data_IF_706246924502
#
_entry.id   IF_706246924502
#
_cell.length_a   1.000
_cell.length_b   1.000
_cell.length_c   1.000
_cell.angle_alpha   90.00
_cell.angle_beta   90.00
_cell.angle_gamma   90.00
#
_symmetry.space_group_name_H-M   'P 1'
#
loop_
_entity.id
_entity.type
_entity.pdbx_description
1 polymer ?
#
# COMPACT_ATOMS: atom_id res chain seq x y z
N UNK A 1 -87.57 -36.95 51.82
CA UNK A 1 -86.13 -36.84 52.16
C UNK A 1 -85.66 -37.15 50.68
N UNK A 2 -86.38 -37.75 49.15
CA UNK A 2 -86.15 -38.36 48.31
C UNK A 2 -86.63 -37.46 47.13
N UNK A 3 -87.06 -35.89 47.20
CA UNK A 3 -87.69 -35.52 45.79
C UNK A 3 -86.30 -34.14 45.88
N UNK A 4 -85.25 -34.33 46.82
CA UNK A 4 -84.34 -32.73 46.80
C UNK A 4 -82.94 -33.48 46.31
N UNK A 5 -82.45 -34.58 46.06
CA UNK A 5 -81.25 -35.20 45.85
C UNK A 5 -81.62 -35.43 44.45
N UNK A 6 -83.16 -35.48 43.42
CA UNK A 6 -83.48 -35.53 42.13
C UNK A 6 -82.96 -33.89 41.34
N UNK A 7 -83.17 -33.23 42.25
CA UNK A 7 -82.94 -31.63 41.36
C UNK A 7 -81.50 -31.48 41.45
N UNK A 8 -80.68 -31.59 42.65
CA UNK A 8 -79.27 -31.45 42.91
C UNK A 8 -78.39 -32.20 41.58
N UNK A 9 -78.45 -33.35 41.32
CA UNK A 9 -78.26 -33.83 39.96
C UNK A 9 -78.44 -33.71 38.65
N UNK A 10 -79.44 -32.88 38.69
CA UNK A 10 -80.03 -31.89 36.97
C UNK A 10 -79.24 -30.85 37.09
N UNK A 11 -78.77 -30.15 38.56
CA UNK A 11 -78.01 -29.35 37.91
C UNK A 11 -76.74 -29.56 37.67
N UNK A 12 -76.16 -30.22 38.38
CA UNK A 12 -75.05 -31.10 38.45
C UNK A 12 -74.44 -31.22 36.41
N UNK A 13 -75.62 -32.06 36.53
CA UNK A 13 -75.14 -33.00 34.93
C UNK A 13 -75.31 -31.39 33.78
N UNK A 14 -76.09 -30.55 34.33
CA UNK A 14 -76.83 -29.03 33.27
C UNK A 14 -75.44 -28.18 33.37
N UNK A 15 -74.63 -28.11 34.57
CA UNK A 15 -73.09 -27.77 34.95
C UNK A 15 -72.35 -28.25 34.72
N UNK A 16 -71.88 -29.47 33.91
CA UNK A 16 -71.32 -30.13 33.78
C UNK A 16 -70.97 -30.35 32.39
N UNK A 17 -71.86 -30.49 31.20
CA UNK A 17 -72.27 -30.19 29.78
C UNK A 17 -71.93 -28.93 29.58
N UNK A 18 -72.29 -27.84 30.13
CA UNK A 18 -71.70 -26.36 29.79
C UNK A 18 -69.91 -26.07 30.31
N UNK A 19 -69.78 -27.33 31.17
CA UNK A 19 -68.25 -26.84 31.17
C UNK A 19 -67.33 -27.51 30.28
N UNK A 20 -67.82 -28.76 29.70
CA UNK A 20 -67.06 -29.84 28.70
C UNK A 20 -67.63 -29.04 27.51
N UNK A 21 -68.60 -28.48 27.17
CA UNK A 21 -69.18 -27.65 25.84
C UNK A 21 -68.05 -26.43 25.99
N UNK A 22 -68.16 -25.80 26.80
CA UNK A 22 -66.40 -24.68 26.86
C UNK A 22 -65.57 -25.06 26.55
N UNK A 23 -65.28 -26.39 27.12
CA UNK A 23 -63.51 -27.07 26.18
C UNK A 23 -62.99 -27.77 25.33
N UNK A 24 -64.16 -27.80 24.24
CA UNK A 24 -64.26 -28.32 22.69
C UNK A 24 -64.04 -27.64 21.75
N UNK A 25 -64.39 -26.22 22.03
CA UNK A 25 -64.00 -25.38 21.52
C UNK A 25 -62.81 -24.75 21.14
N UNK A 26 -61.43 -26.11 21.61
CA UNK A 26 -60.78 -25.38 21.43
C UNK A 26 -60.16 -25.03 20.27
N UNK A 27 -60.02 -23.50 19.56
CA UNK A 27 -59.98 -22.78 18.87
C UNK A 27 -58.49 -22.61 18.38
N UNK A 28 -58.26 -24.04 17.70
CA UNK A 28 -56.92 -24.04 16.81
C UNK A 28 -56.82 -23.14 15.98
N UNK A 29 -56.59 -21.65 16.28
CA UNK A 29 -56.45 -20.65 15.53
C UNK A 29 -55.22 -20.85 15.35
N UNK A 30 -54.88 -21.64 13.98
CA UNK A 30 -53.81 -21.18 12.96
C UNK A 30 -52.75 -20.41 13.48
N UNK A 31 -51.94 -19.97 13.98
CA UNK A 31 -50.68 -18.92 14.31
C UNK A 31 -50.54 -18.43 12.93
N UNK A 32 -50.84 -18.51 11.77
CA UNK A 32 -50.93 -17.72 10.66
C UNK A 32 -52.04 -16.90 10.12
N UNK A 33 -52.93 -17.03 11.28
CA UNK A 33 -54.23 -16.28 10.49
C UNK A 33 -54.22 -15.01 11.89
N UNK A 34 -53.54 -15.06 13.14
CA UNK A 34 -52.89 -14.14 13.98
C UNK A 34 -52.37 -12.83 13.10
N UNK A 35 -52.86 -11.54 13.63
CA UNK A 35 -52.84 -10.86 13.09
C UNK A 35 -51.21 -9.89 13.91
N UNK A 36 -50.32 -9.27 13.10
CA UNK A 36 -49.67 -7.50 13.96
C UNK A 36 -50.24 -6.68 14.54
N UNK A 37 -50.32 -6.16 15.87
CA UNK A 37 -50.96 -5.27 16.30
C UNK A 37 -50.78 -4.46 15.30
N UNK A 38 -51.98 -3.27 15.39
CA UNK A 38 -52.38 -1.64 15.17
C UNK A 38 -50.81 -0.88 15.29
N UNK A 39 -50.79 0.43 14.65
CA UNK A 39 -50.06 1.01 14.79
C UNK A 39 -48.32 0.59 14.91
N UNK A 40 -48.13 -0.96 14.36
CA UNK A 40 -46.26 -0.98 14.19
C UNK A 40 -46.62 -0.76 12.71
N UNK A 41 -45.55 -0.33 12.40
CA UNK A 41 -44.16 -0.21 11.20
C UNK A 41 -42.69 -1.11 11.07
N UNK A 42 -42.74 -1.09 9.93
CA UNK A 42 -41.33 -1.49 9.68
C UNK A 42 -40.58 -0.54 8.39
N UNK A 43 -39.69 -0.02 8.46
CA UNK A 43 -39.23 1.21 7.60
C UNK A 43 -40.15 2.52 7.27
N UNK A 44 -41.34 2.79 8.44
CA UNK A 44 -42.09 3.63 7.91
C UNK A 44 -43.36 2.84 7.19
N UNK A 45 -43.62 1.55 7.02
CA UNK A 45 -44.37 0.43 6.18
C UNK A 45 -45.80 0.83 7.16
N UNK A 46 -46.95 1.01 7.62
CA UNK A 46 -47.42 0.56 8.39
C UNK A 46 -47.82 -1.21 7.66
N UNK A 47 -47.48 -2.40 8.57
CA UNK A 47 -47.96 -3.67 8.78
C UNK A 47 -49.04 -4.11 10.06
N UNK A 48 -49.42 -3.32 10.87
CA UNK A 48 -50.25 -3.42 11.35
C UNK A 48 -51.60 -3.93 10.98
N UNK A 49 -52.33 -4.67 11.63
CA UNK A 49 -53.38 -5.57 11.26
C UNK A 49 -53.21 -6.77 9.75
N UNK A 50 -52.14 -6.90 9.52
CA UNK A 50 -51.41 -8.15 8.43
C UNK A 50 -50.66 -8.65 8.94
N UNK A 51 -51.63 -10.54 8.59
CA UNK A 51 -51.07 -11.35 8.96
C UNK A 51 -49.39 -11.99 8.60
N UNK A 52 -48.82 -12.34 9.14
CA UNK A 52 -46.74 -12.23 9.01
C UNK A 52 -47.13 -12.47 7.59
N UNK A 53 -47.37 -13.44 6.93
CA UNK A 53 -47.39 -13.89 5.28
C UNK A 53 -47.61 -12.33 4.35
N UNK A 54 -49.13 -11.90 4.91
CA UNK A 54 -49.04 -10.52 3.95
C UNK A 54 -47.92 -9.37 4.63
N UNK A 55 -47.45 -9.46 5.59
CA UNK A 55 -46.85 -8.51 6.22
C UNK A 55 -45.35 -8.57 5.09
N UNK A 56 -44.70 -9.72 5.14
CA UNK A 56 -43.54 -10.34 4.04
C UNK A 56 -43.52 -9.61 2.85
N UNK A 57 -44.91 -10.49 1.88
CA UNK A 57 -45.21 -10.07 0.55
C UNK A 57 -45.24 -8.49 0.39
N UNK A 58 -45.73 -7.70 1.11
CA UNK A 58 -45.70 -6.09 1.11
C UNK A 58 -44.76 -5.61 1.27
N UNK A 59 -43.47 -6.16 2.34
CA UNK A 59 -42.16 -5.71 2.41
C UNK A 59 -41.11 -6.13 1.03
N UNK A 60 -41.15 -7.20 0.64
CA UNK A 60 -40.61 -7.59 -0.69
C UNK A 60 -41.12 -7.25 -1.86
N UNK A 61 -41.84 -6.85 -2.20
CA UNK A 61 -42.43 -5.69 -3.17
C UNK A 61 -42.27 -4.99 -2.43
N UNK A 62 -41.96 -3.82 -1.81
CA UNK A 62 -41.37 -2.26 -1.94
C UNK A 62 -39.46 -2.54 -1.46
N UNK A 63 -39.23 -3.70 -0.99
CA UNK A 63 -37.45 -3.67 -0.95
C UNK A 63 -36.90 -5.21 -1.71
N UNK A 64 -37.07 -5.10 -2.90
CA UNK A 64 -36.76 -6.47 -3.89
C UNK A 64 -35.39 -6.59 -3.39
N UNK A 65 -34.62 -7.97 -3.20
CA UNK A 65 -33.52 -8.32 -3.55
C UNK A 65 -33.19 -8.11 -5.42
N UNK A 66 -32.41 -7.01 -5.50
CA UNK A 66 -32.31 -7.03 -7.20
C UNK A 66 -30.89 -7.26 -7.02
N UNK A 67 -29.93 -7.53 -8.41
CA UNK A 67 -28.93 -7.21 -8.79
C UNK A 67 -28.18 -6.08 -9.35
N UNK A 68 -27.23 -5.79 -9.11
CA UNK A 68 -26.84 -4.66 -9.49
C UNK A 68 -25.24 -4.43 -10.20
N UNK A 69 -25.07 -3.28 -11.23
CA UNK A 69 -24.12 -3.63 -12.11
C UNK A 69 -23.55 -2.38 -11.63
N UNK A 70 -21.79 -2.63 -11.44
CA UNK A 70 -20.64 -1.82 -11.49
C UNK A 70 -19.98 -1.41 -12.88
N UNK A 71 -19.87 -0.08 -13.34
CA UNK A 71 -19.92 0.22 -14.45
C UNK A 71 -18.60 1.35 -14.83
N UNK A 72 -17.68 0.99 -16.13
CA UNK A 72 -16.85 1.97 -16.14
C UNK A 72 -16.57 1.63 -17.51
N UNK A 73 -16.74 3.25 -18.82
CA UNK A 73 -16.72 3.31 -19.57
C UNK A 73 -17.51 1.92 -20.69
N UNK A 74 -17.47 1.45 -21.26
CA UNK A 74 -18.35 0.57 -21.81
C UNK A 74 -18.46 -1.19 -21.32
N UNK A 75 -17.35 -0.57 -20.24
CA UNK A 75 -17.86 -2.40 -19.49
C UNK A 75 -18.79 -2.35 -18.37
N UNK A 76 -18.99 -3.49 -17.84
CA UNK A 76 -20.47 -4.01 -17.28
C UNK A 76 -19.83 -5.05 -16.47
N UNK A 77 -19.93 -5.17 -15.18
CA UNK A 77 -20.01 -6.56 -14.37
C UNK A 77 -21.31 -6.46 -13.52
N UNK A 78 -22.00 -7.71 -13.48
CA UNK A 78 -23.12 -7.74 -12.77
C UNK A 78 -22.54 -8.30 -11.60
N UNK A 79 -23.52 -7.75 -10.27
CA UNK A 79 -23.14 -8.00 -8.88
C UNK A 79 -24.81 -8.90 -8.47
N UNK A 80 -24.74 -10.00 -8.54
CA UNK A 80 -25.50 -10.80 -8.08
C UNK A 80 -26.22 -11.11 -7.02
N UNK A 81 -27.41 -10.67 -6.31
CA UNK A 81 -27.91 -10.52 -4.95
C UNK A 81 -27.35 -11.55 -4.34
N UNK A 82 -28.27 -12.62 -4.90
CA UNK A 82 -27.71 -13.75 -4.52
C UNK A 82 -26.26 -14.14 -4.06
N UNK A 83 -25.35 -14.23 -4.93
CA UNK A 83 -23.95 -14.56 -5.34
C UNK A 83 -23.22 -14.04 -3.74
N UNK A 84 -23.81 -12.71 -3.09
CA UNK A 84 -23.24 -12.45 -2.05
C UNK A 84 -23.95 -12.27 -1.13
N UNK A 85 -25.30 -13.45 -0.82
CA UNK A 85 -25.86 -13.25 0.32
C UNK A 85 -26.74 -12.43 0.87
N UNK A 86 -26.96 -11.45 0.14
CA UNK A 86 -27.65 -10.44 0.07
C UNK A 86 -29.21 -10.60 0.55
N UNK A 87 -29.22 -9.96 2.49
CA UNK A 87 -30.46 -10.33 2.85
C UNK A 87 -31.06 -9.12 3.48
N UNK A 88 -32.62 -8.79 3.64
CA UNK A 88 -32.96 -7.59 4.62
C UNK A 88 -33.69 -8.07 5.83
N UNK A 89 -33.83 -9.41 6.42
CA UNK A 89 -34.17 -9.54 7.30
C UNK A 89 -35.32 -9.93 7.51
N UNK A 90 -36.44 -9.87 6.12
CA UNK A 90 -37.68 -9.25 6.19
C UNK A 90 -38.68 -9.89 7.35
N UNK A 91 -38.07 -11.54 7.19
CA UNK A 91 -39.20 -12.61 8.30
C UNK A 91 -38.83 -12.25 9.45
N UNK A 92 -37.37 -12.11 9.91
CA UNK A 92 -37.04 -11.58 11.05
C UNK A 92 -37.72 -10.52 11.50
N UNK A 93 -37.29 -9.80 11.18
CA UNK A 93 -38.37 -8.35 11.96
C UNK A 93 -39.84 -8.17 11.46
N UNK A 94 -40.28 -8.73 10.62
CA UNK A 94 -42.31 -9.51 10.53
C UNK A 94 -42.25 -9.97 11.81
N UNK A 95 -41.35 -11.24 12.38
CA UNK A 95 -41.59 -11.97 13.08
C UNK A 95 -41.59 -10.73 14.88
N UNK A 96 -39.93 -10.22 14.98
CA UNK A 96 -40.31 -8.98 16.09
C UNK A 96 -41.54 -8.30 16.02
N UNK A 97 -42.18 -7.65 14.84
CA UNK A 97 -43.30 -6.74 14.79
C UNK A 97 -44.37 -7.18 15.41
N UNK A 98 -44.53 -8.90 14.93
CA UNK A 98 -45.81 -9.96 15.25
C UNK A 98 -45.72 -10.46 17.07
N UNK A 99 -44.73 -10.31 17.15
CA UNK A 99 -44.36 -10.87 18.63
C UNK A 99 -43.71 -9.47 19.84
N UNK A 100 -44.07 -8.36 19.48
CA UNK A 100 -44.01 -7.16 19.70
C UNK A 100 -44.83 -6.90 21.27
N UNK A 101 -45.91 -7.38 20.92
CA UNK A 101 -47.00 -7.67 22.37
C UNK A 101 -47.43 -9.15 22.84
N UNK A 102 -46.67 -9.64 22.13
CA UNK A 102 -46.95 -11.10 23.24
C UNK A 102 -45.89 -11.89 23.71
N UNK A 103 -44.67 -11.72 23.23
CA UNK A 103 -43.10 -12.29 23.67
C UNK A 103 -42.97 -11.87 25.44
N UNK A 104 -43.42 -10.70 25.90
CA UNK A 104 -42.92 -10.30 27.04
C UNK A 104 -43.67 -10.96 28.00
N UNK A 105 -43.86 -10.53 29.47
CA UNK A 105 -44.61 -10.47 30.97
C UNK A 105 -46.08 -9.67 30.04
N UNK A 106 -46.81 -10.34 31.08
CA UNK A 106 -48.35 -10.06 30.52
C UNK A 106 -48.48 -8.79 31.11
N UNK A 107 -48.03 -7.77 31.95
CA UNK A 107 -47.75 -6.63 32.24
C UNK A 107 -47.05 -5.62 31.03
N UNK A 108 -45.90 -6.11 30.47
CA UNK A 108 -45.59 -5.48 29.65
C UNK A 108 -46.41 -5.10 28.36
N UNK A 109 -47.01 -6.44 27.99
CA UNK A 109 -47.46 -6.53 26.98
C UNK A 109 -48.59 -5.86 26.73
N UNK A 110 -49.45 -5.77 27.74
CA UNK A 110 -50.47 -4.90 28.27
C UNK A 110 -50.28 -3.29 28.16
N UNK A 111 -49.09 -3.28 28.59
CA UNK A 111 -48.45 -1.92 28.31
C UNK A 111 -48.06 -1.15 27.17
N UNK A 112 -47.26 -2.33 26.13
CA UNK A 112 -47.21 -2.18 24.64
C UNK A 112 -48.59 -2.18 24.06
N UNK A 113 -49.65 -2.62 23.74
CA UNK A 113 -50.87 -2.37 23.58
C UNK A 113 -51.42 -1.32 24.08
N UNK A 114 -50.97 -0.69 25.39
CA UNK A 114 -51.61 0.68 25.60
C UNK A 114 -50.92 1.76 25.11
N UNK A 115 -49.68 1.43 25.07
CA UNK A 115 -49.04 2.53 23.98
C UNK A 115 -49.18 2.77 22.43
N UNK A 116 -49.80 1.53 21.57
CA UNK A 116 -49.93 1.27 20.23
C UNK A 116 -51.38 1.76 20.79
N UNK A 117 -52.50 1.72 21.29
CA UNK A 117 -54.01 2.48 20.99
C UNK A 117 -53.44 3.93 21.02
N UNK A 118 -52.82 4.85 21.89
CA UNK A 118 -52.66 5.74 22.29
C UNK A 118 -52.11 6.88 20.76
N UNK A 119 -51.73 5.83 19.89
CA UNK A 119 -51.33 6.33 18.59
C UNK A 119 -50.00 6.29 18.50
N UNK A 120 -49.27 5.93 19.47
CA UNK A 120 -47.25 6.16 19.51
C UNK A 120 -47.29 4.79 18.57
N UNK A 121 -46.79 5.06 17.67
CA UNK A 121 -46.53 3.99 16.37
C UNK A 121 -44.77 3.28 16.88
N UNK A 122 -45.09 2.03 16.55
CA UNK A 122 -43.48 1.62 17.20
C UNK A 122 -42.91 1.42 15.32
N UNK A 123 -42.05 1.52 15.49
CA UNK A 123 -40.65 1.44 13.77
C UNK A 123 -40.12 1.07 14.35
N UNK A 124 -39.88 -0.58 13.53
CA UNK A 124 -38.49 -1.52 13.37
C UNK A 124 -38.20 -0.84 12.11
N UNK A 125 -36.83 -1.40 12.31
CA UNK A 125 -35.51 -1.29 10.66
C UNK A 125 -35.12 -2.74 10.40
N UNK A 126 -35.62 -2.64 8.73
CA UNK A 126 -34.91 -4.11 8.57
C UNK A 126 -33.37 -3.50 8.81
N UNK A 127 -32.88 -4.86 8.70
CA UNK A 127 -31.49 -4.97 8.78
C UNK A 127 -30.40 -5.40 7.60
N UNK A 128 -29.92 -4.49 6.76
CA UNK A 128 -28.99 -4.93 5.13
C UNK A 128 -27.75 -5.85 6.07
N UNK A 129 -27.70 -7.15 5.17
CA UNK A 129 -26.86 -7.76 5.24
C UNK A 129 -25.94 -8.19 4.17
N UNK A 130 -24.55 -8.62 4.56
CA UNK A 130 -24.07 -9.47 3.08
C UNK A 130 -22.95 -10.49 3.27
N UNK A 131 -22.53 -11.14 2.42
CA UNK A 131 -21.00 -11.63 2.83
C UNK A 131 -20.10 -10.89 2.49
N UNK A 132 -19.08 -10.25 3.16
CA UNK A 132 -18.15 -9.54 2.76
C UNK A 132 -16.80 -10.24 1.80
N UNK A 133 -16.88 -11.52 2.18
CA UNK A 133 -15.89 -12.49 1.61
C UNK A 133 -16.06 -12.87 0.31
N UNK A 134 -17.77 -13.08 -0.04
CA UNK A 134 -18.01 -13.31 -1.20
C UNK A 134 -18.23 -12.43 -2.50
N UNK A 135 -18.50 -11.04 -1.78
CA UNK A 135 -18.19 -9.40 -2.14
C UNK A 135 -16.90 -9.55 -3.30
N UNK A 136 -15.70 -9.28 -2.21
CA UNK A 136 -14.83 -9.38 -2.37
C UNK A 136 -14.05 -9.78 -3.11
N UNK A 137 -14.70 -11.32 -3.27
CA UNK A 137 -13.98 -12.26 -4.80
C UNK A 137 -14.74 -11.88 -5.84
N UNK A 138 -15.64 -11.38 -6.11
CA UNK A 138 -16.63 -10.58 -7.10
C UNK A 138 -15.85 -9.42 -7.48
N UNK A 139 -15.25 -8.40 -6.32
CA UNK A 139 -14.39 -6.95 -6.49
C UNK A 139 -13.01 -7.19 -7.15
N UNK A 140 -12.61 -8.46 -6.97
CA UNK A 140 -11.01 -8.83 -7.43
C UNK A 140 -11.09 -9.14 -9.07
N UNK A 141 -11.88 -9.62 -9.22
CA UNK A 141 -12.42 -10.25 -10.77
C UNK A 141 -12.17 -8.67 -11.12
N UNK A 142 -13.04 -7.70 -11.00
CA UNK A 142 -13.10 -6.42 -11.63
C UNK A 142 -11.89 -5.69 -11.82
N UNK A 143 -11.01 -5.83 -10.65
CA UNK A 143 -9.88 -5.15 -10.54
C UNK A 143 -8.60 -5.98 -11.16
N UNK A 144 -8.57 -6.99 -11.43
CA UNK A 144 -7.79 -7.47 -12.33
C UNK A 144 -8.27 -6.97 -13.66
N UNK A 145 -9.75 -6.91 -14.33
CA UNK A 145 -9.43 -6.43 -15.46
C UNK A 145 -8.86 -5.13 -16.20
N UNK A 146 -9.39 -4.01 -14.42
CA UNK A 146 -8.94 -2.64 -14.88
C UNK A 146 -7.56 -2.07 -14.18
N UNK A 147 -7.36 -2.57 -13.67
CA UNK A 147 -5.71 -2.56 -12.93
C UNK A 147 -4.76 -2.66 -14.07
N UNK A 148 -3.96 -1.56 -14.61
CA UNK A 148 -2.60 -1.23 -14.98
C UNK A 148 -1.66 -0.91 -14.28
N UNK A 149 -0.52 -1.56 -14.09
CA UNK A 149 0.62 -1.08 -13.42
C UNK A 149 1.60 0.15 -14.03
N UNK A 150 1.53 1.54 -13.49
CA UNK A 150 2.30 2.79 -13.87
C UNK A 150 4.25 1.74 -14.12
N UNK A 151 4.47 1.57 -15.48
CA UNK A 151 5.61 1.82 -16.00
C UNK A 151 6.21 3.11 -15.65
N UNK A 152 7.61 2.61 -15.35
CA UNK A 152 8.68 4.01 -15.22
C UNK A 152 9.52 4.11 -16.27
N UNK A 153 10.09 5.30 -16.15
CA UNK A 153 10.79 5.43 -17.57
C UNK A 153 12.08 5.16 -16.90
N UNK A 154 12.86 5.02 -18.26
CA UNK A 154 14.55 4.47 -18.05
C UNK A 154 15.17 5.25 -18.57
N UNK A 155 16.64 5.30 -18.24
CA UNK A 155 17.87 5.67 -18.40
C UNK A 155 18.89 4.97 -18.58
N UNK A 156 19.75 4.58 -19.19
CA UNK A 156 20.96 3.55 -19.25
C UNK A 156 21.98 4.09 -20.28
N UNK A 157 23.00 4.31 -20.44
CA UNK A 157 24.08 4.43 -20.71
C UNK A 157 24.97 3.08 -21.39
N UNK A 158 25.15 2.83 -22.22
CA UNK A 158 25.67 1.93 -22.75
C UNK A 158 27.91 1.87 -23.05
N UNK A 159 28.25 0.66 -22.79
CA UNK A 159 29.51 1.35 -23.01
C UNK A 159 30.55 2.03 -24.04
N UNK A 160 29.37 2.19 -25.26
CA UNK A 160 30.04 3.15 -26.05
C UNK A 160 29.82 4.53 -25.91
N UNK A 161 29.09 4.67 -24.97
CA UNK A 161 28.33 5.81 -24.43
C UNK A 161 27.34 6.42 -25.25
N UNK A 162 26.08 5.24 -25.44
CA UNK A 162 25.36 5.92 -26.17
C UNK A 162 24.46 5.83 -25.05
N UNK A 163 22.95 6.96 -25.36
CA UNK A 163 22.44 6.72 -24.28
C UNK A 163 21.26 6.49 -24.67
N UNK A 164 20.03 5.62 -24.08
CA UNK A 164 19.17 5.29 -24.31
C UNK A 164 17.70 5.11 -22.74
N UNK A 165 16.92 6.01 -23.46
CA UNK A 165 16.14 6.27 -22.92
C UNK A 165 14.74 5.84 -23.09
N UNK A 166 13.36 5.13 -22.10
CA UNK A 166 12.02 4.84 -22.03
C UNK A 166 11.05 5.83 -22.01
N UNK A 167 9.97 5.81 -22.02
CA UNK A 167 9.04 6.62 -21.50
C UNK A 167 8.51 5.88 -20.58
N UNK A 168 7.84 6.59 -19.80
CA UNK A 168 6.99 6.50 -18.54
C UNK A 168 5.35 6.11 -19.08
N UNK A 169 4.95 5.06 -18.64
CA UNK A 169 3.38 4.92 -18.69
C UNK A 169 2.61 5.27 -17.64
N UNK A 170 1.75 5.59 -17.32
CA UNK A 170 0.68 5.66 -16.08
C UNK A 170 0.05 4.99 -16.50
N UNK A 171 -0.48 4.20 -15.00
CA UNK A 171 -1.02 3.00 -14.90
C UNK A 171 -2.81 3.36 -13.92
N UNK A 172 -3.48 2.67 -13.93
CA UNK A 172 -4.86 2.65 -13.25
C UNK A 172 -5.40 1.82 -12.14
N UNK A 173 -5.79 1.81 -11.16
CA UNK A 173 -6.39 1.20 -10.14
C UNK A 173 -7.37 1.63 -9.74
N UNK A 174 -8.23 0.39 -9.15
CA UNK A 174 -9.33 0.98 -8.80
C UNK A 174 -9.57 0.84 -7.22
N UNK A 175 -10.17 2.26 -7.01
CA UNK A 175 -10.28 2.78 -5.59
C UNK A 175 -11.30 1.66 -4.97
N UNK A 176 -10.84 0.45 -4.35
CA UNK A 176 -11.63 -0.67 -3.86
C UNK A 176 -11.86 0.00 -2.45
N UNK A 177 -11.58 1.03 -1.24
CA UNK A 177 -12.67 1.32 -0.64
C UNK A 177 -13.53 2.47 -0.28
N UNK A 178 -13.20 2.84 -1.99
CA UNK A 178 -14.69 3.74 -2.04
C UNK A 178 -15.28 2.96 -2.84
N UNK A 179 -15.38 2.48 -3.54
CA UNK A 179 -15.91 1.19 -4.06
C UNK A 179 -16.63 0.08 -2.80
N UNK A 180 -16.34 -0.44 -2.31
CA UNK A 180 -16.70 -0.96 -1.07
C UNK A 180 -18.11 0.19 -0.08
N UNK A 181 -16.96 1.42 0.29
CA UNK A 181 -18.07 2.25 1.09
C UNK A 181 -19.68 2.36 0.00
N UNK A 182 -18.99 2.44 -1.02
CA UNK A 182 -20.72 3.05 -2.05
C UNK A 182 -21.30 1.63 -1.96
N UNK A 183 -20.87 0.53 -2.11
CA UNK A 183 -22.00 -0.11 -2.41
C UNK A 183 -22.31 -0.76 -0.55
N UNK A 184 -21.63 -0.53 0.48
CA UNK A 184 -22.41 -0.47 1.59
C UNK A 184 -23.54 0.12 2.28
N UNK A 185 -23.25 1.79 1.42
CA UNK A 185 -23.68 2.58 1.99
C UNK A 185 -25.50 2.43 0.50
N UNK A 186 -25.36 1.88 -0.45
CA UNK A 186 -26.43 1.41 -1.68
C UNK A 186 -27.59 0.28 -0.97
N UNK A 187 -26.78 -0.70 -0.28
CA UNK A 187 -26.92 -1.73 0.76
C UNK A 187 -27.84 -1.43 1.65
N UNK A 188 -27.76 -0.65 2.71
CA UNK A 188 -28.19 0.04 3.70
C UNK A 188 -29.19 1.05 4.01
N UNK A 189 -29.12 1.59 2.96
CA UNK A 189 -29.86 2.42 2.00
C UNK A 189 -31.35 1.71 1.22
N UNK A 190 -31.13 0.57 1.43
CA UNK A 190 -31.69 -0.52 0.22
C UNK A 190 -32.24 0.29 -0.68
N UNK A 191 -31.44 0.63 -1.42
CA UNK A 191 -31.50 1.65 -2.90
C UNK A 191 -30.75 1.56 -3.66
N UNK A 192 -31.05 0.19 -4.22
CA UNK A 192 -29.80 -1.02 -5.73
C UNK A 192 -30.26 0.17 -6.47
N UNK A 193 -29.16 0.26 -7.01
CA UNK A 193 -28.90 1.33 -8.29
C UNK A 193 -27.13 0.75 -8.53
N UNK A 194 -27.11 0.95 -9.97
CA UNK A 194 -25.80 0.95 -10.55
C UNK A 194 -24.73 1.84 -10.11
N UNK A 195 -23.27 1.49 -9.91
CA UNK A 195 -22.62 2.02 -9.39
C UNK A 195 -21.38 2.31 -10.51
N UNK A 196 -21.10 3.59 -10.52
CA UNK A 196 -20.09 3.70 -11.54
C UNK A 196 -18.66 3.42 -10.74
N UNK A 197 -17.46 2.83 -11.42
CA UNK A 197 -16.35 2.18 -10.58
C UNK A 197 -15.24 3.68 -10.09
N UNK A 198 -14.64 3.51 -9.19
CA UNK A 198 -14.17 4.82 -9.29
C UNK A 198 -12.73 3.98 -9.59
N UNK A 199 -11.52 4.70 -10.46
CA UNK A 199 -10.43 4.53 -10.85
C UNK A 199 -9.53 5.57 -10.98
N UNK A 200 -8.87 5.74 -9.93
CA UNK A 200 -7.31 6.16 -9.94
C UNK A 200 -6.68 6.13 -11.00
N UNK A 201 -5.93 7.20 -11.43
CA UNK A 201 -4.59 7.12 -11.90
C UNK A 201 -3.25 6.80 -11.52
N UNK A 202 -2.90 5.59 -11.59
CA UNK A 202 -1.51 5.33 -10.97
C UNK A 202 0.04 5.75 -11.84
N UNK A 203 0.30 6.75 -11.44
CA UNK A 203 1.92 7.45 -11.59
C UNK A 203 2.89 6.50 -11.46
N UNK A 204 3.69 6.69 -12.81
CA UNK A 204 5.18 6.36 -12.21
C UNK A 204 5.78 6.93 -11.21
N UNK A 205 6.75 6.10 -10.81
CA UNK A 205 8.00 6.65 -9.85
C UNK A 205 8.92 7.52 -10.67
N UNK A 206 9.28 6.70 -11.65
CA UNK A 206 10.50 8.07 -12.70
C UNK A 206 9.73 8.43 -13.65
N UNK A 207 9.29 9.60 -13.54
CA UNK A 207 8.65 10.47 -15.17
C UNK A 207 9.82 10.74 -16.32
N UNK A 208 9.01 10.46 -17.64
CA UNK A 208 9.84 10.45 -18.49
C UNK A 208 10.83 11.96 -18.71
N UNK A 209 10.01 13.06 -18.03
CA UNK A 209 10.55 14.66 -17.46
C UNK A 209 11.83 14.04 -16.74
N UNK A 210 11.82 13.20 -15.79
CA UNK A 210 12.49 13.43 -15.05
C UNK A 210 13.97 12.63 -15.65
N UNK A 211 13.74 11.24 -16.49
CA UNK A 211 14.55 10.91 -17.50
C UNK A 211 15.33 11.60 -17.94
N UNK A 212 14.43 13.47 -19.34
CA UNK A 212 15.37 13.57 -19.83
C UNK A 212 15.61 14.81 -19.33
N UNK A 213 15.40 14.72 -18.42
CA UNK A 213 16.47 15.92 -17.72
C UNK A 213 17.80 15.59 -17.12
N UNK A 214 18.34 14.62 -17.66
CA UNK A 214 19.69 14.01 -17.70
C UNK A 214 20.26 14.10 -18.95
N UNK A 215 20.87 15.18 -18.94
CA UNK A 215 21.33 15.24 -20.51
C UNK A 215 22.97 16.10 -20.45
N UNK A 216 23.60 15.89 -19.53
CA UNK A 216 24.41 16.30 -19.02
C UNK A 216 26.11 15.50 -18.16
N UNK A 217 27.09 15.32 -18.42
CA UNK A 217 28.08 14.90 -17.13
C UNK A 217 28.45 15.71 -15.72
N UNK A 218 27.73 15.99 -15.17
CA UNK A 218 27.84 16.64 -13.68
C UNK A 218 29.38 16.74 -13.39
N UNK A 219 30.48 15.54 -13.45
CA UNK A 219 31.50 15.38 -12.77
C UNK A 219 31.82 13.41 -13.50
N UNK A 220 33.38 13.48 -13.12
CA UNK A 220 33.68 12.02 -13.44
C UNK A 220 34.93 11.78 -12.63
N UNK A 221 35.76 10.50 -12.53
CA UNK A 221 36.81 10.71 -11.82
C UNK A 221 37.38 9.32 -12.51
N UNK A 222 38.85 8.91 -13.06
CA UNK A 222 38.98 7.90 -13.12
C UNK A 222 40.51 7.16 -12.52
N UNK A 223 40.62 6.00 -12.55
CA UNK A 223 41.56 5.19 -11.34
C UNK A 223 42.09 3.95 -12.45
N UNK A 224 43.56 4.15 -12.19
CA UNK A 224 44.10 2.98 -13.13
C UNK A 224 44.44 1.34 -12.33
N UNK A 225 44.31 0.56 -13.32
CA UNK A 225 44.56 -0.76 -12.39
C UNK A 225 45.37 -1.86 -13.05
N UNK A 226 45.32 -2.82 -12.86
CA UNK A 226 46.10 -4.42 -13.45
C UNK A 226 44.95 -5.13 -13.91
N UNK A 227 43.97 -5.48 -14.58
CA UNK A 227 43.08 -6.06 -15.53
C UNK A 227 43.27 -7.48 -14.96
N UNK A 228 44.64 -8.15 -15.18
CA UNK A 228 44.84 -9.13 -15.26
C UNK A 228 45.41 -9.97 -13.73
N UNK A 229 44.77 -9.55 -12.98
CA UNK A 229 45.02 -9.69 -11.37
C UNK A 229 43.52 -10.12 -10.70
N UNK A 230 43.40 -10.75 -9.61
CA UNK A 230 42.29 -11.33 -8.36
C UNK A 230 42.05 -9.52 -8.43
N UNK A 231 42.68 -9.22 -7.90
CA UNK A 231 42.66 -7.12 -7.73
C UNK A 231 41.93 -6.87 -8.96
N UNK A 232 41.66 -6.99 -9.50
CA UNK A 232 41.02 -6.25 -11.45
C UNK A 232 40.02 -7.28 -11.57
N UNK A 233 39.59 -8.48 -10.98
CA UNK A 233 38.54 -9.23 -11.01
C UNK A 233 37.40 -8.88 -10.08
N UNK A 234 37.90 -8.30 -8.66
CA UNK A 234 36.93 -8.14 -7.77
C UNK A 234 36.91 -6.12 -8.05
N UNK A 235 37.77 -5.16 -9.05
CA UNK A 235 37.65 -4.20 -9.31
C UNK A 235 35.71 -4.31 -10.54
N UNK A 236 36.04 -4.82 -11.11
CA UNK A 236 34.95 -5.07 -12.28
C UNK A 236 33.39 -6.08 -11.52
N UNK A 237 33.84 -6.90 -10.65
CA UNK A 237 32.72 -6.83 -9.64
C UNK A 237 32.09 -6.11 -9.21
N UNK A 238 32.64 -5.14 -8.44
CA UNK A 238 32.34 -3.75 -7.29
C UNK A 238 31.76 -2.67 -8.14
N UNK A 239 32.89 -2.74 -9.23
CA UNK A 239 32.11 -1.43 -10.51
C UNK A 239 30.59 -1.87 -11.31
N UNK A 240 30.58 -3.27 -11.59
CA UNK A 240 29.48 -3.28 -11.98
C UNK A 240 28.00 -3.49 -11.32
N UNK A 241 28.68 -3.81 -10.00
CA UNK A 241 27.31 -3.69 -8.69
C UNK A 241 27.05 -2.29 -8.27
N UNK A 242 27.98 -1.41 -8.61
CA UNK A 242 27.39 -0.07 -8.28
C UNK A 242 27.51 0.64 -9.62
N UNK A 243 27.40 0.30 -10.67
CA UNK A 243 26.69 1.36 -12.18
C UNK A 243 25.23 1.25 -12.02
N UNK A 244 24.98 1.98 -13.17
CA UNK A 244 23.61 1.93 -13.99
C UNK A 244 22.61 2.22 -12.75
N UNK A 245 23.13 3.18 -11.86
CA UNK A 245 22.20 3.55 -10.49
C UNK A 245 21.02 5.25 -11.11
N UNK A 246 20.22 4.99 -10.99
CA UNK A 246 19.31 6.31 -11.06
C UNK A 246 18.93 6.54 -9.17
N UNK A 247 19.16 7.73 -9.19
CA UNK A 247 19.10 8.48 -7.92
C UNK A 247 18.17 9.95 -7.85
N UNK A 248 16.98 9.37 -7.17
CA UNK A 248 16.03 10.52 -7.26
C UNK A 248 16.50 11.78 -6.83
N UNK A 249 15.85 13.02 -6.82
CA UNK A 249 16.01 14.23 -5.44
C UNK A 249 15.77 13.37 -3.90
N UNK A 250 16.77 13.98 -3.32
CA UNK A 250 16.70 13.30 -1.74
C UNK A 250 17.22 12.04 -1.80
N UNK A 251 17.55 11.03 -2.80
CA UNK A 251 18.17 9.54 -2.52
C UNK A 251 19.46 9.51 -2.02
N UNK A 252 19.74 8.60 -1.49
CA UNK A 252 20.86 8.49 -0.82
C UNK A 252 21.69 7.02 -1.43
N UNK A 253 22.71 6.75 -1.99
CA UNK A 253 23.59 6.01 -2.28
C UNK A 253 24.71 5.13 -1.05
N UNK A 254 24.40 3.94 -1.47
CA UNK A 254 25.37 3.37 -0.35
C UNK A 254 25.99 2.24 -1.01
N UNK A 255 27.41 2.74 -0.61
CA UNK A 255 28.18 1.44 -1.73
C UNK A 255 28.24 0.00 -0.77
N UNK A 256 28.26 -0.12 0.29
CA UNK A 256 27.95 -1.38 0.89
C UNK A 256 26.22 -2.18 0.80
N UNK A 257 25.70 -1.37 0.39
CA UNK A 257 23.99 -1.64 0.08
C UNK A 257 24.34 -2.00 -1.37
N UNK A 258 24.82 -1.82 -2.08
CA UNK A 258 25.07 -1.82 -3.46
C UNK A 258 25.67 -3.29 -3.65
N UNK A 259 26.92 -3.51 -3.18
CA UNK A 259 27.96 -4.70 -3.09
C UNK A 259 27.97 -5.72 -2.54
N UNK A 260 27.33 -5.47 -1.42
CA UNK A 260 26.68 -6.85 -0.45
C UNK A 260 28.62 -7.15 0.31
N UNK A 261 28.26 -8.22 0.62
CA UNK A 261 29.02 -9.15 1.47
C UNK A 261 30.49 -9.33 0.52
N UNK A 262 31.84 -8.77 0.44
CA UNK A 262 33.31 -8.97 -0.28
C UNK A 262 33.50 -10.44 -0.18
N UNK A 263 32.47 -11.48 -0.68
CA UNK A 263 33.30 -13.20 -0.55
C UNK A 263 33.32 -13.57 -1.75
N UNK A 264 33.36 -14.66 -1.84
CA UNK A 264 33.62 -15.34 -3.17
C UNK A 264 32.23 -16.04 -3.60
N UNK A 265 31.46 -16.14 -2.42
CA UNK A 265 30.10 -16.36 -3.38
C UNK A 265 29.57 -15.50 -4.14
N UNK A 266 29.73 -13.97 -3.55
CA UNK A 266 29.58 -12.72 -4.43
C UNK A 266 30.50 -12.52 -5.52
N UNK A 267 31.35 -13.28 -5.92
CA UNK A 267 32.39 -13.14 -6.50
C UNK A 267 33.89 -12.45 -6.46
N UNK A 268 33.73 -12.28 -5.33
CA UNK A 268 35.21 -11.58 -5.04
C UNK A 268 36.07 -12.69 -4.66
N UNK A 269 36.92 -12.46 -4.87
CA UNK A 269 38.37 -13.49 -4.80
C UNK A 269 39.45 -12.54 -3.44
N UNK A 270 40.53 -13.37 -3.37
CA UNK A 270 41.50 -13.23 -2.47
C UNK A 270 42.54 -12.50 -3.31
N UNK A 271 42.79 -11.22 -2.89
CA UNK A 271 43.36 -10.37 -2.78
C UNK A 271 44.02 -9.05 -2.10
N UNK A 272 45.77 -8.56 -2.20
CA UNK A 272 46.02 -7.53 -1.26
C UNK A 272 45.07 -6.95 -0.55
N UNK A 273 45.13 -6.72 0.18
CA UNK A 273 44.12 -5.68 1.87
C UNK A 273 44.83 -5.05 2.26
N UNK A 274 44.57 -4.28 3.07
CA UNK A 274 45.01 -3.29 4.31
C UNK A 274 44.55 -3.49 5.43
N UNK A 275 45.04 -4.10 6.29
CA UNK A 275 44.41 -4.45 7.68
C UNK A 275 45.48 -4.15 8.76
N UNK A 276 45.31 -3.26 9.71
CA UNK A 276 46.03 -2.38 10.68
C UNK A 276 47.49 -2.29 10.36
N UNK A 277 47.32 -1.50 9.03
CA UNK A 277 48.83 -0.69 8.61
C UNK A 277 49.30 -1.83 7.97
N UNK A 278 49.02 -2.80 7.51
CA UNK A 278 49.77 -3.98 6.89
C UNK A 278 49.32 -4.31 5.53
N UNK A 279 50.21 -4.96 4.58
CA UNK A 279 49.22 -5.34 3.24
C UNK A 279 49.04 -7.15 3.70
N UNK A 280 48.10 -7.73 3.70
CA UNK A 280 47.61 -9.25 3.82
C UNK A 280 46.61 -9.52 2.65
N UNK A 281 46.83 -10.78 2.46
CA UNK A 281 45.72 -11.09 1.49
C UNK A 281 44.52 -11.29 2.06
N UNK A 282 42.97 -10.95 1.42
CA UNK A 282 42.06 -11.34 2.11
C UNK A 282 41.02 -11.28 0.86
N UNK A 283 39.60 -11.25 1.39
CA UNK A 283 38.89 -11.12 0.16
C UNK A 283 37.92 -9.76 -0.31
N UNK A 284 37.60 -9.35 -1.56
CA UNK A 284 37.54 -8.12 -1.85
C UNK A 284 38.58 -6.92 -1.87
N UNK A 285 40.04 -7.29 -2.32
CA UNK A 285 41.09 -6.38 -2.17
C UNK A 285 41.34 -5.84 -3.85
N UNK A 286 40.90 -4.52 -3.71
CA UNK A 286 40.86 -4.02 -5.16
C UNK A 286 39.11 -3.23 -4.73
N UNK A 287 38.12 -3.33 -4.05
CA UNK A 287 36.86 -2.54 -3.60
C UNK A 287 36.80 -0.77 -3.34
N UNK A 288 38.14 -0.83 -2.50
CA UNK A 288 38.07 0.63 -2.12
C UNK A 288 38.29 1.47 -3.27
N UNK A 289 39.53 0.89 -3.94
CA UNK A 289 39.66 1.83 -4.98
C UNK A 289 38.46 2.16 -6.45
N UNK A 290 37.37 1.42 -5.95
CA UNK A 290 36.19 1.41 -6.71
C UNK A 290 35.42 2.82 -6.36
N UNK A 291 35.14 2.74 -4.70
CA UNK A 291 34.24 3.59 -3.72
C UNK A 291 35.37 4.80 -3.45
N UNK A 292 36.40 4.77 -3.96
CA UNK A 292 37.01 6.47 -3.87
C UNK A 292 36.76 7.06 -5.30
N UNK A 293 36.95 6.30 -6.68
CA UNK A 293 36.31 6.53 -7.98
C UNK A 293 35.33 7.33 -7.80
N UNK A 294 34.64 6.44 -6.99
CA UNK A 294 33.07 7.11 -7.52
C UNK A 294 32.95 8.38 -6.12
N UNK A 295 33.30 8.22 -5.35
CA UNK A 295 33.57 9.13 -4.07
C UNK A 295 34.17 10.36 -4.95
N UNK A 296 35.27 10.62 -5.69
CA UNK A 296 35.30 11.54 -6.42
C UNK A 296 35.39 11.87 -7.70
N UNK A 297 34.30 11.53 -8.19
CA UNK A 297 33.08 11.52 -9.08
C UNK A 297 31.86 12.11 -8.50
N UNK A 298 31.81 11.99 -7.07
CA UNK A 298 31.06 12.45 -7.01
C UNK A 298 30.46 13.43 -5.94
N UNK A 299 32.04 14.03 -5.13
CA UNK A 299 32.67 15.50 -4.86
C UNK A 299 32.64 16.32 -6.48
N UNK A 300 33.02 16.00 -7.35
CA UNK A 300 32.77 16.87 -8.23
C UNK A 300 32.10 16.96 -8.98
N UNK A 301 30.67 16.38 -8.66
CA UNK A 301 29.16 16.45 -9.26
C UNK A 301 28.67 17.21 -8.10
N UNK A 302 29.38 17.72 -6.74
CA UNK A 302 28.24 18.91 -6.26
C UNK A 302 27.14 17.85 -5.12
N UNK A 303 27.59 16.76 -5.20
CA UNK A 303 26.38 15.75 -4.29
C UNK A 303 26.89 15.90 -3.01
N UNK A 304 25.73 15.49 -2.00
CA UNK A 304 26.57 15.83 -0.73
C UNK A 304 26.68 14.64 -0.19
N UNK A 305 27.75 14.39 0.33
CA UNK A 305 28.81 13.38 1.15
C UNK A 305 28.45 13.11 2.12
N UNK A 306 27.71 11.65 2.46
CA UNK A 306 26.79 11.77 4.05
C UNK A 306 27.63 10.96 4.90
N UNK A 307 28.98 10.17 4.23
CA UNK A 307 29.86 9.43 4.90
C UNK A 307 30.84 9.17 4.36
N UNK A 308 31.95 9.04 4.73
CA UNK A 308 33.57 8.90 4.05
C UNK A 308 34.32 8.52 4.73
N UNK A 309 35.14 7.79 4.49
CA UNK A 309 36.54 7.29 6.02
C UNK A 309 37.41 7.75 4.81
N UNK A 310 39.27 7.96 5.51
CA UNK A 310 39.89 7.91 4.59
C UNK A 310 40.58 6.42 4.97
N UNK A 311 41.63 5.99 4.69
CA UNK A 311 42.43 4.71 4.41
C UNK A 311 43.63 5.37 5.98
N UNK A 312 44.58 4.47 6.73
CA UNK A 312 45.30 4.77 7.79
C UNK A 312 46.66 5.32 7.08
N UNK A 313 46.69 4.38 5.46
CA UNK A 313 48.15 4.39 4.65
C UNK A 313 47.34 5.09 3.04
N UNK A 314 48.69 5.88 2.86
CA UNK A 314 47.78 7.10 1.63
C UNK A 314 47.84 5.82 0.62
N UNK A 315 46.55 6.09 0.03
CA UNK A 315 46.08 5.29 -1.29
C UNK A 315 47.51 5.40 -2.67
N UNK A 316 47.85 4.31 -3.49
CA UNK A 316 48.79 5.04 -5.08
C UNK A 316 47.43 5.61 -5.97
N UNK A 317 46.13 5.37 -6.05
CA UNK A 317 45.25 5.57 -6.80
C UNK A 317 44.59 7.06 -6.89
N UNK A 318 44.83 7.55 -5.80
CA UNK A 318 43.94 8.62 -5.65
C UNK A 318 45.04 10.15 -4.64
N UNK A 319 45.32 10.97 -4.79
CA UNK A 319 45.19 12.10 -3.97
C UNK A 319 45.28 11.87 -2.44
N UNK A 320 46.10 11.97 -1.65
CA UNK A 320 45.61 11.96 -0.47
C UNK A 320 44.46 12.72 0.05
N UNK A 321 43.91 12.40 0.62
CA UNK A 321 42.56 12.98 1.36
C UNK A 321 41.25 12.66 0.64
N UNK A 322 41.61 12.11 -0.27
CA UNK A 322 40.38 11.86 -1.29
C UNK A 322 40.29 10.51 -1.88
N UNK A 323 40.95 9.87 -0.79
CA UNK A 323 40.19 8.40 -0.92
C UNK A 323 38.90 8.09 0.07
N UNK A 324 38.14 6.58 -0.20
CA UNK A 324 37.46 6.61 -0.08
C UNK A 324 37.37 4.99 1.15
N UNK A 325 37.54 4.78 2.26
CA UNK A 325 37.77 3.33 2.66
C UNK A 325 36.50 2.66 2.77
N UNK A 326 36.39 1.36 2.34
CA UNK A 326 34.67 0.75 2.73
C UNK A 326 34.78 -0.80 3.24
N UNK A 327 34.32 -1.01 4.12
CA UNK A 327 34.28 -2.47 4.82
C UNK A 327 32.91 -2.67 5.54
N UNK A 328 32.42 -4.09 4.81
CA UNK A 328 30.95 -4.44 4.99
C UNK A 328 30.78 -4.63 6.07
N UNK A 329 30.09 -3.83 6.96
CA UNK A 329 28.97 -3.93 8.19
C UNK A 329 30.17 -2.82 9.22
N UNK A 330 30.68 -2.11 8.85
CA UNK A 330 32.02 -0.89 9.48
C UNK A 330 31.57 0.15 9.03
N UNK A 331 32.29 0.37 8.26
CA UNK A 331 32.33 1.61 7.21
C UNK A 331 32.01 1.65 5.88
N UNK A 332 30.75 2.80 5.47
CA UNK A 332 30.57 2.74 4.35
C UNK A 332 30.77 4.32 3.14
N UNK A 333 30.85 4.17 2.09
CA UNK A 333 30.86 5.47 1.17
C UNK A 333 29.10 5.93 0.71
N UNK A 334 28.57 6.64 1.73
CA UNK A 334 27.20 7.38 1.61
C UNK A 334 27.36 8.42 0.78
N UNK A 335 26.43 8.92 -0.47
CA UNK A 335 26.40 10.49 -0.30
C UNK A 335 24.69 10.56 -0.96
N UNK A 336 24.14 11.93 -1.05
CA UNK A 336 22.68 11.90 -1.33
C UNK A 336 22.71 13.06 -2.25
N UNK A 337 21.47 12.38 -3.39
CA UNK A 337 21.55 13.53 -4.51
C UNK A 337 20.79 15.22 -3.90
N UNK A 338 21.52 16.26 -3.79
CA UNK A 338 20.97 17.28 -3.00
C UNK A 338 19.81 18.61 -4.04
N UNK A 339 20.17 17.57 -5.82
CA UNK A 339 19.35 18.30 -6.81
C UNK A 339 18.10 18.12 -6.48
N UNK A 340 17.28 19.16 -7.64
CA UNK A 340 16.36 18.75 -7.74
C UNK A 340 15.85 18.12 -8.91
N UNK A 341 16.57 17.36 -9.76
CA UNK A 341 16.34 16.36 -10.69
C UNK A 341 17.17 15.09 -10.66
N UNK A 342 16.81 13.62 -11.22
CA UNK A 342 17.79 12.74 -11.39
C UNK A 342 19.11 13.20 -11.60
N UNK A 343 20.03 12.22 -10.83
CA UNK A 343 21.43 11.66 -11.08
C UNK A 343 21.48 10.49 -11.61
N UNK A 344 22.30 10.28 -12.52
CA UNK A 344 22.92 8.14 -12.93
C UNK A 344 24.13 8.56 -12.28
N UNK A 345 24.41 6.86 -12.31
CA UNK A 345 26.22 6.37 -11.68
C UNK A 345 26.43 5.92 -12.93
N UNK A 346 27.43 6.30 -13.77
CA UNK A 346 27.82 4.83 -14.76
C UNK A 346 29.38 5.06 -14.29
N UNK A 347 29.37 3.31 -13.74
CA UNK A 347 31.17 3.20 -13.70
C UNK A 347 31.71 2.19 -15.05
N UNK A 348 32.50 2.81 -15.69
CA UNK A 348 32.96 1.89 -17.12
C UNK A 348 34.03 1.16 -16.76
N UNK A 349 34.13 0.08 -16.25
CA UNK A 349 35.52 -0.90 -15.96
C UNK A 349 36.01 -1.45 -17.46
N UNK A 350 37.25 -1.49 -17.04
CA UNK A 350 38.25 -2.03 -18.59
C UNK A 350 38.91 -1.56 -18.74
N UNK A 351 40.15 -2.07 -19.44
CA UNK A 351 41.27 -1.46 -20.58
C UNK A 351 42.33 -0.66 -19.45
N UNK A 352 42.60 -1.73 -18.03
CA UNK A 352 43.39 -1.15 -16.83
C UNK A 352 42.99 0.07 -16.28
N UNK A 353 41.60 0.51 -16.47
CA UNK A 353 41.21 1.87 -15.04
C UNK A 353 39.41 1.91 -15.46
N UNK A 354 39.12 2.36 -14.20
CA UNK A 354 37.82 2.53 -13.75
C UNK A 354 37.47 3.78 -13.78
N UNK A 355 36.56 4.20 -14.66
CA UNK A 355 35.89 5.96 -14.27
C UNK A 355 34.42 5.69 -14.15
N UNK A 356 34.67 6.39 -13.20
CA UNK A 356 32.70 6.50 -12.69
C UNK A 356 32.55 8.48 -13.23
N UNK A 357 31.25 7.95 -13.48
CA UNK A 357 30.55 9.07 -14.36
C UNK A 357 29.02 9.21 -13.59
N UNK A 358 29.10 10.67 -13.34
CA UNK A 358 28.18 11.00 -12.76
C UNK A 358 26.97 11.65 -13.42
N UNK A 359 26.18 11.30 -14.46
CA UNK A 359 25.09 12.08 -15.15
C UNK A 359 24.14 12.59 -14.59
N UNK A 360 23.28 14.04 -15.13
CA UNK A 360 22.47 14.81 -14.63
C UNK A 360 21.97 15.69 -15.20
N UNK A 361 20.85 16.95 -14.86
CA UNK A 361 20.83 17.87 -15.46
C UNK A 361 21.74 19.58 -15.45
N UNK A 362 21.95 19.33 -16.39
CA UNK A 362 23.13 20.63 -16.83
C UNK A 362 22.82 21.67 -16.11
N UNK A 363 21.95 22.07 -15.48
CA UNK A 363 20.81 23.21 -14.82
C UNK A 363 21.47 22.71 -13.60
N UNK A 364 21.83 21.75 -12.99
CA UNK A 364 22.68 21.50 -11.81
C UNK A 364 24.16 21.36 -11.97
N UNK A 365 24.72 21.78 -13.18
CA UNK A 365 26.11 21.63 -13.13
C UNK A 365 26.88 22.76 -12.28
N UNK A 366 27.88 22.43 -11.17
CA UNK A 366 28.05 23.17 -10.27
C UNK A 366 29.99 22.92 -10.69
N UNK A 367 30.84 24.14 -11.01
CA UNK A 367 32.25 24.65 -11.43
C UNK A 367 32.81 24.34 -9.68
N UNK A 368 33.20 22.86 -10.06
CA UNK A 368 33.97 22.78 -8.70
C UNK A 368 35.09 22.30 -8.88
N UNK A 369 36.37 22.96 -7.78
CA UNK A 369 37.47 22.29 -7.56
C UNK A 369 37.85 21.97 -6.56
N UNK A 370 38.65 21.11 -6.00
CA UNK A 370 39.17 20.24 -5.12
C UNK A 370 40.43 20.75 -4.60
N UNK A 371 40.47 21.48 -3.16
CA UNK A 371 41.60 21.99 -2.39
C UNK A 371 41.82 21.33 -1.49
N UNK A 372 43.20 20.92 -1.31
CA UNK A 372 43.85 19.72 -0.46
C UNK A 372 44.73 20.57 0.83
N UNK A 373 44.91 20.59 1.45
CA UNK A 373 46.01 21.24 2.80
C UNK A 373 46.24 19.96 3.40
N UNK A 374 47.79 19.92 3.44
CA UNK A 374 48.29 18.65 3.93
C UNK A 374 49.18 19.60 5.07
N UNK A 375 49.12 18.96 6.63
CA UNK A 375 49.60 19.15 7.18
C UNK A 375 50.60 18.03 7.74
N UNK A 376 52.02 18.80 8.02
CA UNK A 376 52.86 17.57 8.45
C UNK A 376 53.21 17.72 9.91
N UNK A 377 53.17 16.59 10.86
CA UNK A 377 53.61 16.65 12.33
C UNK A 377 54.93 14.74 11.97
N UNK A 378 56.04 15.44 13.32
CA UNK A 378 57.02 13.90 13.49
C UNK A 378 56.98 12.67 12.64
N UNK A 379 55.07 12.42 13.05
CA UNK A 379 54.72 10.53 12.86
C UNK A 379 53.16 10.39 12.17
N UNK A 380 52.94 12.06 11.46
CA UNK A 380 51.43 12.09 11.26
C UNK A 380 51.14 13.09 10.05
N UNK A 381 50.50 12.78 9.16
CA UNK A 381 50.41 13.82 7.69
C UNK A 381 48.80 14.02 8.20
N UNK A 382 48.26 14.85 7.90
CA UNK A 382 46.67 15.12 8.15
C UNK A 382 46.84 15.98 7.06
N UNK A 383 45.42 15.35 6.26
CA UNK A 383 44.78 16.55 5.27
C UNK A 383 43.11 16.92 4.90
N UNK A 384 43.32 18.26 5.28
CA UNK A 384 42.13 18.67 4.84
C UNK A 384 41.68 18.94 3.38
N UNK A 385 40.51 18.34 2.96
CA UNK A 385 39.68 18.42 1.53
C UNK A 385 38.91 19.25 2.09
N UNK A 386 39.06 20.21 1.17
CA UNK A 386 38.27 21.63 0.57
C UNK A 386 37.43 21.00 -1.03
N UNK A 387 35.80 21.50 -0.84
CA UNK A 387 35.61 21.55 -2.55
C UNK A 387 35.14 23.16 -2.34
N UNK A 388 35.25 23.57 -3.18
CA UNK A 388 34.91 24.81 -3.61
C UNK A 388 34.08 24.83 -4.96
N UNK A 389 33.24 25.92 -4.44
CA UNK A 389 32.67 26.31 -5.90
C UNK A 389 32.64 27.86 -6.49
N UNK A 390 32.72 27.87 -7.44
CA UNK A 390 33.79 28.42 -8.51
C UNK A 390 32.14 29.52 -9.29
N UNK A 391 32.68 30.58 -9.55
CA UNK A 391 31.31 31.77 -10.50
C UNK A 391 32.14 31.15 -11.60
N UNK A 392 31.72 32.37 -12.67
CA UNK A 392 31.93 32.06 -14.19
C UNK A 392 33.89 32.73 -14.18
N UNK A 393 33.92 33.33 -13.38
CA UNK A 393 35.28 34.20 -13.47
C UNK A 393 35.72 33.47 -12.19
N UNK A 394 35.97 32.17 -11.70
CA UNK A 394 36.46 31.12 -11.06
C UNK A 394 36.72 32.10 -9.71
N UNK A 395 36.18 32.75 -9.40
CA UNK A 395 36.35 33.36 -8.12
C UNK A 395 35.19 31.85 -7.02
N UNK A 396 36.02 31.98 -6.01
CA UNK A 396 35.42 30.65 -4.61
C UNK A 396 33.95 31.94 -4.13
N UNK A 397 32.93 31.03 -4.61
CA UNK A 397 31.62 31.38 -4.01
C UNK A 397 31.20 30.67 -2.99
N UNK A 398 31.63 29.46 -2.86
CA UNK A 398 31.53 28.45 -1.47
C UNK A 398 32.16 27.43 -1.27
N UNK A 399 32.81 26.98 0.17
CA UNK A 399 33.92 26.66 0.79
C UNK A 399 32.99 25.35 1.32
N UNK A 400 33.32 24.25 1.04
CA UNK A 400 32.74 23.15 2.15
C UNK A 400 34.05 22.20 2.57
N UNK A 401 33.96 21.44 4.01
CA UNK A 401 35.42 20.61 4.14
C UNK A 401 34.98 19.20 4.07
#
# INVERSE_FOLDING_TARGET
>A
MRGQIKILNKFIYVAMIVVVGFTSLGLTSNENEKKIHSNITIENIDVGKLTKKQAIKKLEAKYPLKDFYITWGNEKWAIEAKSIDLDYHIEERVNEAFNYTRDTSMLENIKRKGKLKLKKSHNIRLKATYDEIKLSKELKVICRAINVDAVDASFHVELSGEIKRTKSKEGKKVDLSRLKENIYDMINKKKIENINLPVLTSYPKVSTEQVKSINSILGQFSTSFNDSTSRGSNIHVAGESTSDILLMPGETFSYNKRTGARNWVNGYKSAPIIVGGKVTNGEGGGVCQVSTTIYNAALLSGLTIDEVHNHSLPSKYAPKGRDATVSYGYTDLKFTNPYTHPVYIKNIVGNGAITSKIYGCNLDRERISIRMIEEYTKNKITVQTYRLYLDEENNIVRKEL
#
